data_IF_417979344398
#
_entry.id   IF_417979344398
#
_cell.length_a   1.000
_cell.length_b   1.000
_cell.length_c   1.000
_cell.angle_alpha   90.00
_cell.angle_beta   90.00
_cell.angle_gamma   90.00
#
_symmetry.space_group_name_H-M   'P 1'
#
loop_
_entity.id
_entity.type
_entity.pdbx_description
1 polymer ?
#
# COMPACT_ATOMS: atom_id res chain seq x y z
N UNK A 1 -3.25 -18.52 -11.39
CA UNK A 1 -4.24 -18.06 -10.40
C UNK A 1 -5.43 -17.77 -11.17
N UNK A 2 -6.61 -18.08 -11.14
CA UNK A 2 -7.59 -17.23 -11.62
C UNK A 2 -7.48 -16.06 -10.94
N UNK A 3 -8.62 -14.75 -11.27
CA UNK A 3 -8.66 -13.63 -10.61
C UNK A 3 -9.06 -14.03 -9.49
N UNK A 4 -10.55 -14.72 -9.58
CA UNK A 4 -11.04 -15.07 -8.41
C UNK A 4 -10.91 -15.63 -7.17
N UNK A 5 -10.08 -16.58 -7.87
CA UNK A 5 -10.14 -17.48 -6.65
C UNK A 5 -9.10 -16.27 -5.87
N UNK A 6 -7.98 -15.56 -6.03
CA UNK A 6 -7.40 -14.82 -5.31
C UNK A 6 -7.80 -13.52 -4.72
N UNK A 7 -9.01 -13.55 -5.14
CA UNK A 7 -9.93 -12.59 -4.33
C UNK A 7 -10.88 -13.27 -3.60
N UNK A 8 -11.35 -14.16 -3.28
CA UNK A 8 -11.99 -15.53 -2.50
C UNK A 8 -11.22 -15.89 -1.17
N UNK A 9 -9.72 -16.28 -1.83
CA UNK A 9 -8.31 -16.22 -0.37
C UNK A 9 -8.36 -15.26 0.38
N UNK A 10 -8.29 -13.71 -0.72
CA UNK A 10 -8.28 -12.55 0.46
C UNK A 10 -9.24 -12.25 1.68
N UNK A 11 -10.45 -12.73 1.26
CA UNK A 11 -11.52 -12.62 1.84
C UNK A 11 -11.54 -13.23 2.98
N UNK A 12 -11.37 -14.72 2.84
CA UNK A 12 -10.41 -15.81 4.03
C UNK A 12 -9.61 -15.28 4.64
N UNK A 13 -8.71 -15.10 3.84
CA UNK A 13 -7.52 -14.79 4.94
C UNK A 13 -7.64 -13.32 6.05
N UNK A 14 -8.74 -12.54 5.61
CA UNK A 14 -9.68 -10.97 6.23
C UNK A 14 -9.94 -11.91 7.50
N UNK A 15 -11.01 -12.60 7.20
CA UNK A 15 -12.13 -12.88 7.93
C UNK A 15 -11.55 -14.56 8.95
N UNK A 16 -10.52 -14.79 8.77
CA UNK A 16 -9.39 -15.86 9.40
C UNK A 16 -8.73 -14.70 10.28
N UNK A 17 -8.33 -13.61 9.92
CA UNK A 17 -7.51 -12.71 10.62
C UNK A 17 -8.55 -12.20 11.95
N UNK A 18 -9.78 -11.66 11.54
CA UNK A 18 -10.28 -11.03 12.54
C UNK A 18 -11.31 -12.45 13.33
N UNK A 19 -11.71 -13.53 12.78
CA UNK A 19 -12.14 -14.17 13.94
C UNK A 19 -11.39 -15.21 14.66
N UNK A 20 -9.75 -15.48 14.57
CA UNK A 20 -8.57 -15.78 15.46
C UNK A 20 -7.53 -14.51 15.67
N UNK A 21 -8.42 -13.20 15.81
CA UNK A 21 -7.45 -12.21 16.42
C UNK A 21 -6.59 -12.48 17.27
N UNK A 22 -6.58 -12.86 18.40
CA UNK A 22 -6.38 -13.38 19.39
C UNK A 22 -4.75 -14.32 19.33
N UNK A 23 -4.96 -15.23 18.19
CA UNK A 23 -3.83 -15.80 17.74
C UNK A 23 -2.95 -15.35 16.81
N UNK A 24 -3.92 -14.50 15.76
CA UNK A 24 -2.77 -14.20 14.51
C UNK A 24 -1.72 -12.84 15.17
N UNK A 25 -2.31 -11.74 15.96
CA UNK A 25 -2.17 -10.59 16.65
C UNK A 25 -0.92 -11.14 17.65
N UNK A 26 -0.40 -12.05 17.64
CA UNK A 26 1.07 -12.52 18.30
C UNK A 26 2.20 -12.50 17.46
N UNK A 27 2.00 -12.88 16.34
CA UNK A 27 2.77 -13.08 14.87
C UNK A 27 3.10 -11.29 14.39
N UNK A 28 2.27 -10.66 14.89
CA UNK A 28 2.42 -9.11 14.86
C UNK A 28 4.24 -8.42 14.53
N UNK A 29 4.91 -8.75 15.56
CA UNK A 29 6.86 -8.91 14.79
C UNK A 29 7.09 -9.27 14.14
N UNK A 30 6.22 -10.48 13.41
CA UNK A 30 6.86 -11.10 11.73
C UNK A 30 6.71 -10.15 10.92
N UNK A 31 5.71 -9.01 10.95
CA UNK A 31 5.28 -8.26 9.74
C UNK A 31 6.12 -7.42 9.28
N UNK A 32 7.61 -7.10 9.59
CA UNK A 32 8.44 -6.17 8.74
C UNK A 32 9.13 -7.30 8.01
N UNK A 33 8.93 -8.27 8.77
CA UNK A 33 10.45 -9.58 7.79
C UNK A 33 9.02 -9.85 6.59
N UNK A 34 7.60 -10.19 7.25
CA UNK A 34 6.82 -10.46 6.14
C UNK A 34 6.88 -9.34 4.78
N UNK A 35 6.64 -8.13 4.73
CA UNK A 35 6.93 -6.98 3.99
C UNK A 35 7.58 -7.25 3.11
N UNK A 36 8.77 -7.22 3.64
CA UNK A 36 10.05 -7.55 3.27
C UNK A 36 10.23 -8.46 1.99
N UNK A 37 10.08 -9.83 2.72
CA UNK A 37 9.78 -10.87 1.60
C UNK A 37 8.97 -10.74 0.76
N UNK A 38 7.52 -9.72 0.53
CA UNK A 38 6.65 -9.60 0.03
C UNK A 38 7.27 -8.81 -1.29
N UNK A 39 7.41 -7.94 -0.69
CA UNK A 39 8.09 -6.90 -1.81
C UNK A 39 9.43 -7.09 -2.28
N UNK A 40 10.49 -7.91 -2.08
CA UNK A 40 11.49 -8.86 -2.83
C UNK A 40 11.06 -9.71 -3.99
N UNK A 41 9.91 -10.39 -3.81
CA UNK A 41 9.32 -11.64 -4.85
C UNK A 41 8.52 -10.55 -5.79
N UNK A 42 8.03 -9.59 -5.28
CA UNK A 42 7.60 -8.95 -6.08
C UNK A 42 8.02 -8.21 -6.94
N UNK A 43 9.16 -7.04 -6.96
CA UNK A 43 9.90 -6.50 -7.43
C UNK A 43 11.19 -8.19 -8.31
N UNK A 44 11.28 -9.02 -7.78
CA UNK A 44 11.50 -10.03 -8.36
C UNK A 44 11.02 -9.61 -10.46
N UNK A 45 9.65 -9.79 -10.43
CA UNK A 45 8.76 -9.88 -11.31
C UNK A 45 9.21 -8.58 -12.41
N UNK A 46 9.90 -7.19 -12.04
CA UNK A 46 10.02 -5.80 -12.69
C UNK A 46 11.00 -6.07 -13.22
N UNK A 47 10.39 -5.33 -14.91
CA UNK A 47 11.67 -5.31 -15.50
C UNK A 47 11.95 -3.93 -15.49
N UNK A 48 12.96 -3.77 -14.97
CA UNK A 48 13.84 -2.31 -14.79
C UNK A 48 14.76 -1.89 -15.98
N UNK A 49 14.95 -2.45 -17.02
CA UNK A 49 15.24 -1.83 -18.54
C UNK A 49 14.11 -0.73 -18.59
N UNK A 50 13.08 -1.33 -18.70
CA UNK A 50 12.26 -0.60 -19.25
C UNK A 50 12.09 0.57 -18.75
N UNK A 51 12.18 1.41 -17.42
CA UNK A 51 12.09 2.57 -16.44
C UNK A 51 12.13 3.55 -17.36
N UNK A 52 11.09 4.31 -17.62
CA UNK A 52 10.93 5.54 -18.35
C UNK A 52 10.55 6.44 -16.84
N UNK A 53 11.63 7.77 -17.19
CA UNK A 53 10.63 8.82 -15.79
C UNK A 53 9.97 9.75 -17.15
N UNK A 54 8.69 9.84 -17.28
CA UNK A 54 7.70 10.74 -17.71
C UNK A 54 7.28 11.98 -16.91
N UNK A 55 7.08 13.34 -17.51
CA UNK A 55 6.98 14.83 -16.45
C UNK A 55 5.69 14.12 -16.24
N UNK A 56 4.57 13.63 -16.55
CA UNK A 56 3.33 13.63 -16.09
C UNK A 56 3.10 12.66 -14.81
N UNK A 57 4.47 12.02 -13.90
CA UNK A 57 4.45 11.39 -13.05
C UNK A 57 4.86 12.36 -12.14
N UNK A 58 5.83 13.51 -11.90
CA UNK A 58 5.58 14.64 -11.35
C UNK A 58 4.53 15.58 -10.64
N UNK A 59 3.36 15.31 -11.68
CA UNK A 59 2.41 15.93 -10.98
C UNK A 59 1.33 14.86 -10.15
N UNK A 60 1.51 13.45 -10.58
CA UNK A 60 1.06 12.20 -9.88
C UNK A 60 1.48 12.57 -8.57
N UNK A 61 2.71 12.16 -8.43
CA UNK A 61 3.60 12.97 -7.19
C UNK A 61 3.23 14.00 -5.85
N UNK A 62 2.74 15.32 -6.82
CA UNK A 62 2.42 16.00 -6.64
C UNK A 62 1.39 15.81 -5.50
N UNK A 63 0.58 14.62 -6.39
CA UNK A 63 -0.76 14.86 -5.70
C UNK A 63 -1.37 14.19 -4.54
N UNK A 64 -0.05 12.86 -5.08
CA UNK A 64 -0.09 11.56 -3.90
C UNK A 64 0.22 12.64 -2.66
N UNK A 65 1.27 12.89 -2.82
CA UNK A 65 2.26 13.42 -1.45
C UNK A 65 1.23 15.00 -0.72
N UNK A 66 1.15 15.96 -1.74
CA UNK A 66 0.34 17.13 -1.27
C UNK A 66 -0.96 17.01 -0.97
N UNK A 67 -1.78 16.35 -1.70
CA UNK A 67 -3.00 16.15 -1.01
C UNK A 67 -3.32 15.26 0.03
N UNK A 68 -2.07 14.61 0.48
CA UNK A 68 -2.79 13.24 1.83
C UNK A 68 -1.92 14.45 2.77
N UNK A 69 -1.24 15.32 2.93
CA UNK A 69 -1.10 16.14 4.00
C UNK A 69 -2.31 17.13 4.40
N UNK A 70 -2.42 17.42 3.24
CA UNK A 70 -3.58 18.62 3.00
C UNK A 70 -5.17 17.49 3.77
N UNK A 71 -5.08 16.73 3.07
CA UNK A 71 -6.53 16.02 3.85
C UNK A 71 -6.54 15.73 5.68
N UNK A 72 -5.28 15.21 5.39
CA UNK A 72 -4.83 14.97 7.07
C UNK A 72 -4.86 16.33 8.02
N UNK A 73 -4.38 17.53 7.55
CA UNK A 73 -4.17 18.93 8.03
C UNK A 73 -6.31 19.32 8.28
N UNK A 74 -6.61 18.92 7.54
CA UNK A 74 -7.93 19.77 6.96
C UNK A 74 -9.08 18.83 8.17
N UNK A 75 -8.91 17.13 8.14
CA UNK A 75 -9.80 16.24 8.80
C UNK A 75 -9.22 15.73 10.70
N UNK A 76 -8.17 16.14 10.67
CA UNK A 76 -7.28 16.04 11.83
C UNK A 76 -8.49 16.90 13.04
N UNK A 77 -8.77 18.36 12.55
CA UNK A 77 -9.67 19.19 13.19
C UNK A 77 -11.07 18.44 14.07
N UNK A 78 -11.10 17.44 12.53
CA UNK A 78 -12.48 16.69 13.66
C UNK A 78 -11.94 15.42 14.45
N UNK A 79 -10.94 15.04 14.07
CA UNK A 79 -10.49 13.74 14.56
C UNK A 79 -9.08 12.99 14.26
N UNK A 80 -8.52 12.94 14.87
CA UNK A 80 -6.70 12.67 14.34
C UNK A 80 -7.11 11.20 13.74
N UNK A 81 -7.89 10.30 14.41
CA UNK A 81 -7.41 8.89 13.91
C UNK A 81 -7.92 8.42 12.86
N UNK A 82 -9.13 9.33 12.04
CA UNK A 82 -9.59 9.48 10.77
C UNK A 82 -8.76 10.13 9.69
N UNK A 83 -8.26 11.70 10.11
CA UNK A 83 -7.15 12.38 9.51
C UNK A 83 -6.27 10.97 9.15
N UNK A 84 -5.16 10.61 10.26
CA UNK A 84 -4.37 9.31 10.03
C UNK A 84 -4.59 8.43 8.61
N UNK A 85 -6.19 7.54 8.80
CA UNK A 85 -6.59 6.64 7.95
C UNK A 85 -6.88 7.30 6.82
N UNK A 86 -7.36 8.22 6.68
CA UNK A 86 -7.51 8.70 5.33
C UNK A 86 -6.18 9.25 4.67
N UNK A 87 -5.22 9.66 5.10
CA UNK A 87 -4.05 10.49 4.67
C UNK A 87 -3.22 8.93 4.64
N UNK A 88 -3.45 7.94 4.63
CA UNK A 88 -3.04 6.86 4.65
C UNK A 88 -3.21 6.31 2.98
N UNK A 89 -4.69 6.18 3.05
CA UNK A 89 -5.31 5.75 1.83
C UNK A 89 -4.45 6.47 0.51
N UNK A 90 -4.46 7.42 0.72
CA UNK A 90 -3.51 8.82 -0.06
C UNK A 90 -2.76 8.15 -0.26
N UNK A 91 -1.41 8.45 0.73
CA UNK A 91 0.00 8.49 1.29
C UNK A 91 0.25 7.46 0.61
N UNK A 92 -0.17 6.11 0.93
CA UNK A 92 0.20 4.52 0.37
C UNK A 92 0.43 4.73 -0.87
N UNK A 93 2.30 3.41 -1.32
CA UNK A 93 2.60 3.84 -2.36
C UNK A 93 1.44 2.38 -3.45
N UNK A 94 1.97 2.72 -4.52
CA UNK A 94 1.71 1.71 -5.13
C UNK A 94 2.11 0.17 -5.18
N UNK A 95 0.97 -0.56 -5.42
CA UNK A 95 1.63 -1.83 -5.08
C UNK A 95 2.12 -2.21 -6.17
N UNK A 96 2.98 -3.12 -6.03
CA UNK A 96 3.29 -4.35 -6.77
C UNK A 96 2.55 -5.06 -7.75
N UNK A 97 1.67 -5.53 -7.15
CA UNK A 97 0.22 -5.99 -8.11
C UNK A 97 -0.84 -4.93 -8.50
N UNK A 98 -0.39 -4.11 -8.87
CA UNK A 98 -0.40 -2.97 -10.16
C UNK A 98 -0.31 -3.15 -11.59
N UNK A 99 1.19 -3.39 -11.39
CA UNK A 99 1.84 -4.21 -12.85
C UNK A 99 1.03 -5.15 -13.07
N UNK A 100 0.70 -6.22 -12.42
CA UNK A 100 -0.05 -7.24 -12.84
C UNK A 100 -1.33 -6.88 -13.26
N UNK A 101 -2.12 -6.02 -12.35
CA UNK A 101 -3.77 -5.72 -12.95
C UNK A 101 -3.48 -4.69 -14.03
N UNK A 102 -2.41 -4.32 -14.70
CA UNK A 102 -2.27 -3.33 -15.55
C UNK A 102 -1.85 -4.02 -16.94
N UNK A 103 -1.27 -5.53 -16.94
CA UNK A 103 -1.01 -6.49 -17.96
C UNK A 103 -1.96 -6.68 -18.15
N UNK A 104 -3.16 -7.54 -17.32
CA UNK A 104 -4.56 -7.75 -17.78
C UNK A 104 -5.22 -6.82 -17.95
N UNK A 105 -5.45 -5.75 -17.54
CA UNK A 105 -6.06 -4.35 -18.37
C UNK A 105 -5.96 -4.45 -19.56
N UNK A 106 -4.56 -4.78 -19.90
CA UNK A 106 -3.78 -4.09 -21.00
C UNK A 106 -3.69 -2.67 -20.91
N UNK A 107 -3.00 -2.20 -20.04
CA UNK A 107 -2.71 -0.76 -19.53
C UNK A 107 -1.10 -1.34 -20.06
N UNK A 108 -0.25 -0.16 -20.19
CA UNK A 108 0.88 0.31 -20.23
C UNK A 108 1.88 -0.50 -18.86
N UNK A 109 2.22 -1.50 -18.61
CA UNK A 109 3.05 -1.89 -17.96
C UNK A 109 4.48 -0.87 -17.74
N UNK A 110 5.20 -0.90 -18.43
CA UNK A 110 6.19 -0.11 -17.67
C UNK A 110 5.98 0.64 -17.47
N UNK A 111 5.01 1.66 -18.05
CA UNK A 111 4.59 2.91 -16.87
C UNK A 111 4.31 2.86 -15.84
N UNK A 112 3.40 1.66 -15.46
CA UNK A 112 2.72 1.33 -14.22
C UNK A 112 4.27 0.98 -13.27
N UNK A 113 5.34 0.23 -14.02
CA UNK A 113 6.52 -0.05 -12.95
C UNK A 113 7.45 1.65 -12.51
N UNK A 114 7.74 2.08 -13.98
CA UNK A 114 7.94 2.93 -13.67
C UNK A 114 7.71 4.00 -12.44
N UNK A 115 6.34 4.20 -12.61
CA UNK A 115 5.32 4.95 -11.86
C UNK A 115 5.76 4.57 -10.01
N UNK A 116 5.74 3.12 -10.18
CA UNK A 116 5.48 2.26 -8.80
C UNK A 116 7.29 2.25 -8.03
N UNK A 117 7.85 1.99 -8.63
CA UNK A 117 9.53 2.09 -8.22
C UNK A 117 9.80 3.26 -8.20
N UNK A 118 9.34 4.86 -8.57
CA UNK A 118 9.17 5.88 -8.03
C UNK A 118 8.26 6.67 -6.40
N UNK A 119 7.41 6.13 -6.42
CA UNK A 119 6.60 6.43 -5.58
C UNK A 119 7.07 5.96 -4.31
N UNK A 120 7.61 4.66 -3.96
CA UNK A 120 8.06 3.66 -3.17
C UNK A 120 9.14 4.61 -2.70
N UNK A 121 10.68 5.21 -3.69
CA UNK A 121 11.60 5.83 -3.42
C UNK A 121 10.89 7.37 -2.70
N UNK A 122 10.06 8.13 -3.49
CA UNK A 122 9.33 9.03 -2.72
C UNK A 122 9.13 8.58 -1.04
N UNK A 123 7.97 7.66 -0.85
CA UNK A 123 7.23 7.66 -0.13
C UNK A 123 8.24 6.98 1.34
N UNK A 124 9.22 6.50 0.98
CA UNK A 124 9.94 5.91 1.85
C UNK A 124 10.78 7.26 2.83
N UNK A 125 10.97 8.43 1.84
CA UNK A 125 11.43 9.62 2.67
C UNK A 125 10.52 10.40 3.34
N UNK A 126 9.62 10.32 2.31
CA UNK A 126 7.96 11.48 3.25
C UNK A 126 7.64 11.03 4.11
N UNK A 127 7.17 10.00 4.43
CA UNK A 127 6.55 9.34 5.06
C UNK A 127 7.15 9.52 6.86
N UNK A 128 8.27 9.16 6.34
CA UNK A 128 8.91 9.44 8.28
C UNK A 128 8.85 10.99 8.36
N UNK A 129 8.73 11.88 7.01
CA UNK A 129 8.84 13.48 7.99
C UNK A 129 6.86 13.46 8.12
N UNK A 130 6.27 12.83 7.99
CA UNK A 130 5.05 12.91 7.95
C UNK A 130 4.45 12.20 9.30
N UNK A 131 4.74 11.15 9.46
CA UNK A 131 4.27 10.60 10.94
C UNK A 131 5.23 11.22 12.16
N UNK A 132 6.54 11.68 11.89
CA UNK A 132 7.39 12.53 12.96
C UNK A 132 6.21 13.92 13.44
N UNK A 133 5.48 14.63 12.50
CA UNK A 133 5.02 15.53 12.22
C UNK A 133 3.48 15.24 13.25
N UNK A 134 3.39 14.24 13.14
CA UNK A 134 1.82 13.96 13.53
C UNK A 134 2.31 13.20 14.93
N UNK A 135 3.65 12.48 15.27
CA UNK A 135 4.17 12.46 16.53
C UNK A 135 3.95 13.70 17.36
N UNK A 136 3.35 13.08 18.92
CA UNK A 136 3.37 14.16 20.04
C UNK A 136 4.76 14.51 20.37
N UNK A 137 4.65 16.01 20.28
CA UNK A 137 6.09 16.60 20.16
C UNK A 137 6.99 16.80 21.36
N UNK A 138 5.76 16.32 22.60
CA UNK A 138 6.81 16.86 23.99
C UNK A 138 7.78 15.91 24.27
N UNK A 139 8.24 14.74 24.22
CA UNK A 139 9.19 13.34 24.53
C UNK A 139 10.60 13.76 23.36
N UNK A 140 10.50 14.00 22.31
CA UNK A 140 11.28 13.31 21.60
C UNK A 140 11.53 14.41 20.68
N UNK A 141 12.95 15.17 20.12
CA UNK A 141 13.26 15.83 18.66
C UNK A 141 12.73 15.39 17.66
N UNK A 142 12.24 16.64 16.83
CA UNK A 142 11.57 16.32 15.45
C UNK A 142 12.83 15.55 14.53
N UNK A 143 13.97 15.41 14.20
CA UNK A 143 14.90 15.02 13.69
C UNK A 143 15.34 13.39 14.43
N UNK A 144 14.98 13.21 15.68
CA UNK A 144 15.30 12.08 16.05
C UNK A 144 14.15 11.43 15.68
N UNK A 145 13.02 11.83 15.95
CA UNK A 145 11.78 10.97 15.47
C UNK A 145 11.93 10.50 13.83
N UNK A 146 12.57 11.26 13.29
CA UNK A 146 12.63 11.53 11.37
C UNK A 146 13.58 10.44 11.38
N UNK A 147 14.50 10.30 12.19
CA UNK A 147 15.97 9.28 11.88
C UNK A 147 15.44 7.90 12.24
N UNK A 148 14.64 7.82 13.73
CA UNK A 148 14.36 6.77 13.83
C UNK A 148 13.01 5.79 13.07
N UNK A 149 12.42 6.48 12.55
CA UNK A 149 11.12 6.30 11.56
C UNK A 149 11.63 5.61 10.43
N UNK A 150 12.83 6.78 9.51
CA UNK A 150 13.47 6.14 8.34
C UNK A 150 14.23 5.35 7.98
N UNK A 151 14.72 4.79 9.18
CA UNK A 151 15.79 3.46 9.68
C UNK A 151 15.16 2.73 9.75
N UNK A 152 13.40 2.44 10.14
CA UNK A 152 12.97 1.81 9.70
C UNK A 152 11.81 1.66 8.11
N UNK A 153 11.14 2.55 7.88
CA UNK A 153 11.05 2.64 6.57
C UNK A 153 11.71 2.55 5.23
N UNK A 154 12.92 3.21 5.36
CA UNK A 154 13.82 3.27 4.46
C UNK A 154 13.92 1.55 3.57
N UNK A 155 15.05 0.94 4.80
CA UNK A 155 15.38 -0.55 4.38
C UNK A 155 14.66 -1.25 4.22
N UNK A 156 13.05 -1.34 4.41
CA UNK A 156 12.23 -2.11 3.99
C UNK A 156 11.96 -1.85 2.95
N UNK A 157 11.59 -0.79 2.45
CA UNK A 157 11.13 -0.32 0.84
C UNK A 157 12.67 -0.62 -0.15
N UNK A 158 13.23 0.00 0.58
CA UNK A 158 14.57 0.28 -0.73
C UNK A 158 15.36 -0.98 -0.90
N UNK A 159 15.94 -1.88 0.14
CA UNK A 159 16.94 -2.95 0.73
C UNK A 159 16.44 -3.96 -0.49
N UNK A 160 15.30 -4.16 -0.34
CA UNK A 160 14.08 -5.36 -1.26
C UNK A 160 14.36 -5.01 -2.68
N UNK A 161 14.31 -3.63 -3.22
CA UNK A 161 14.62 -2.94 -4.86
C UNK A 161 15.97 -3.19 -5.06
N UNK A 162 17.00 -2.75 -4.01
CA UNK A 162 18.50 -2.94 -4.44
C UNK A 162 19.29 -4.56 -4.58
N UNK A 163 18.48 -5.19 -3.67
CA UNK A 163 18.82 -6.27 -3.74
C UNK A 163 18.36 -7.45 -5.18
N UNK A 164 17.42 -7.46 -5.35
CA UNK A 164 16.91 -7.50 -6.96
C UNK A 164 17.53 -7.16 -7.87
N UNK A 165 17.46 -5.89 -7.93
CA UNK A 165 18.28 -5.05 -9.31
C UNK A 165 19.79 -5.69 -9.32
N UNK A 166 20.62 -5.81 -7.72
CA UNK A 166 21.90 -6.46 -8.16
C UNK A 166 21.92 -7.68 -8.40
N UNK A 167 21.09 -8.35 -8.09
CA UNK A 167 20.89 -9.70 -8.79
C UNK A 167 20.65 -10.00 -10.35
N UNK A 168 19.91 -9.17 -10.58
CA UNK A 168 20.00 -9.37 -12.07
C UNK A 168 20.39 -8.85 -12.83
N UNK A 169 21.80 -7.84 -12.18
CA UNK A 169 22.70 -7.11 -13.00
C UNK A 169 24.25 -8.74 -12.84
N UNK A 170 24.09 -8.67 -11.99
CA UNK A 170 25.30 -9.87 -11.21
C UNK A 170 25.19 -11.52 -12.28
N UNK A 171 23.66 -11.90 -12.22
CA UNK A 171 23.05 -12.88 -13.07
C UNK A 171 22.16 -13.38 -13.40
N UNK A 172 21.82 -13.15 -14.91
CA UNK A 172 20.42 -13.66 -15.63
C UNK A 172 19.99 -14.91 -15.47
N UNK A 173 20.80 -16.01 -14.60
CA UNK A 173 20.46 -17.46 -14.38
C UNK A 173 19.59 -17.31 -13.29
N UNK A 174 20.14 -16.63 -12.05
CA UNK A 174 19.64 -16.47 -10.86
C UNK A 174 18.43 -15.82 -10.73
N UNK A 175 18.44 -14.69 -12.03
CA UNK A 175 17.50 -13.75 -12.03
C UNK A 175 15.56 -14.47 -12.50
N UNK A 176 16.15 -15.99 -13.89
CA UNK A 176 15.25 -16.15 -14.33
C UNK A 176 14.82 -17.06 -13.34
N UNK A 177 15.38 -17.78 -12.48
CA UNK A 177 14.92 -18.66 -11.49
C UNK A 177 13.94 -17.86 -10.25
N UNK A 178 14.53 -16.69 -9.97
CA UNK A 178 13.83 -15.74 -8.94
C UNK A 178 12.43 -15.12 -9.44
N UNK A 179 12.79 -15.16 -10.95
CA UNK A 179 10.94 -14.54 -11.69
C UNK A 179 9.88 -15.38 -11.58
N UNK A 180 10.23 -17.18 -11.77
CA UNK A 180 9.70 -18.20 -11.76
C UNK A 180 8.44 -18.17 -10.44
N UNK A 181 9.42 -17.77 -9.14
CA UNK A 181 9.35 -18.22 -7.83
C UNK A 181 8.14 -17.06 -7.10
N UNK A 182 8.36 -15.58 -8.05
CA UNK A 182 7.79 -14.66 -7.82
C UNK A 182 5.64 -14.74 -7.18
N UNK A 183 5.49 -15.98 -8.03
CA UNK A 183 4.16 -16.25 -7.00
C UNK A 183 3.80 -16.54 -5.46
N UNK A 184 4.95 -16.47 -5.08
CA UNK A 184 5.32 -16.67 -3.54
C UNK A 184 4.82 -15.11 -2.97
N UNK A 185 5.30 -14.46 -3.68
CA UNK A 185 4.86 -12.69 -2.67
C UNK A 185 3.52 -12.88 -2.75
N UNK A 186 2.45 -13.21 -3.65
CA UNK A 186 0.79 -13.92 -3.30
C UNK A 186 0.53 -14.21 -1.80
N UNK A 187 1.19 -15.76 -1.46
CA UNK A 187 1.32 -16.27 -0.54
C UNK A 187 1.51 -15.51 0.79
N UNK A 188 2.67 -14.71 0.83
CA UNK A 188 3.18 -14.17 1.79
C UNK A 188 2.64 -13.08 2.01
N UNK A 189 1.88 -11.96 1.06
CA UNK A 189 0.51 -11.10 0.95
C UNK A 189 -0.52 -11.76 1.57
N UNK A 190 -1.13 -13.02 1.46
CA UNK A 190 -2.07 -13.74 2.00
C UNK A 190 -1.78 -13.87 3.50
N UNK A 191 -1.09 -13.86 3.91
CA UNK A 191 0.07 -14.56 5.57
C UNK A 191 -0.31 -12.87 6.08
N UNK A 192 0.40 -11.91 5.36
CA UNK A 192 0.61 -10.77 6.31
C UNK A 192 -0.47 -10.05 6.25
N UNK A 193 -1.22 -10.16 5.56
CA UNK A 193 -2.50 -9.70 5.31
C UNK A 193 -3.45 -10.02 6.82
N UNK A 194 -3.60 -12.01 7.04
CA UNK A 194 -4.25 -12.75 8.15
C UNK A 194 -3.84 -11.55 9.68
N UNK A 195 -2.03 -11.99 9.58
CA UNK A 195 -1.98 -11.68 10.88
C UNK A 195 -2.17 -9.70 11.19
N UNK A 196 -1.88 -8.67 9.81
CA UNK A 196 -2.55 -7.61 10.29
C UNK A 196 -3.85 -7.28 10.32
N UNK A 197 -4.77 -8.10 9.57
CA UNK A 197 -6.19 -7.63 10.01
C UNK A 197 -6.28 -8.45 11.60
N UNK A 198 -5.61 -9.23 11.99
CA UNK A 198 -5.87 -10.43 13.59
C UNK A 198 -5.25 -8.70 14.59
N UNK A 199 -4.36 -8.32 14.04
CA UNK A 199 -3.86 -7.31 14.90
C UNK A 199 -4.71 -6.00 14.71
N UNK A 200 -5.18 -5.65 13.60
CA UNK A 200 -6.45 -4.44 13.83
C UNK A 200 -7.68 -4.74 14.47
N UNK A 201 -7.61 -6.02 14.61
CA UNK A 201 -9.26 -6.52 15.13
C UNK A 201 -8.73 -6.40 16.51
N UNK A 202 -8.05 -7.26 17.55
CA UNK A 202 -7.64 -7.24 18.41
C UNK A 202 -7.38 -5.82 19.26
N UNK A 203 -7.09 -5.17 18.47
CA UNK A 203 -6.74 -3.21 18.80
C UNK A 203 -8.01 -3.51 18.73
N UNK A 204 -9.09 -3.07 18.32
CA UNK A 204 -10.71 -2.46 18.26
C UNK A 204 -11.42 -2.93 19.00
N UNK A 205 -11.49 -4.52 19.41
CA UNK A 205 -12.33 -5.05 20.29
C UNK A 205 -11.71 -4.55 21.95
N UNK A 206 -10.00 -4.50 21.61
CA UNK A 206 -9.63 -3.86 23.26
C UNK A 206 -9.85 -1.89 23.49
N UNK A 207 -10.43 -1.34 22.69
CA UNK A 207 -10.63 -0.01 22.64
C UNK A 207 -12.07 0.13 23.10
N UNK A 208 -12.85 -0.69 23.05
CA UNK A 208 -14.28 -0.54 23.58
C UNK A 208 -15.50 -0.12 22.62
N UNK A 209 -16.30 -0.07 23.08
CA UNK A 209 -17.58 0.46 22.12
C UNK A 209 -18.05 2.08 21.43
N UNK A 210 -16.63 2.51 22.13
CA UNK A 210 -16.97 4.21 22.33
C UNK A 210 -16.55 5.25 20.82
N UNK A 211 -15.78 3.78 20.01
CA UNK A 211 -15.74 4.48 18.40
C UNK A 211 -16.34 4.15 17.09
N UNK A 212 -17.94 3.13 17.39
CA UNK A 212 -17.84 2.88 16.17
C UNK A 212 -18.18 3.84 15.15
N UNK A 213 -18.64 5.29 15.05
CA UNK A 213 -18.44 6.11 14.26
C UNK A 213 -17.53 6.48 13.25
N UNK A 214 -16.11 6.92 14.16
CA UNK A 214 -14.73 6.75 13.74
C UNK A 214 -14.69 5.35 12.65
N UNK A 215 -15.15 3.91 13.04
CA UNK A 215 -15.17 2.88 12.61
C UNK A 215 -15.45 3.11 11.08
N UNK A 216 -16.92 3.54 11.13
CA UNK A 216 -17.86 3.91 10.23
C UNK A 216 -17.29 4.68 8.95
N UNK A 217 -16.82 5.71 9.79
CA UNK A 217 -16.04 6.81 8.88
C UNK A 217 -15.14 6.56 8.32
N UNK A 218 -14.10 5.62 8.67
CA UNK A 218 -12.81 5.41 8.03
C UNK A 218 -13.27 4.16 7.14
N UNK A 219 -13.89 3.45 6.87
CA UNK A 219 -14.44 2.20 6.11
C UNK A 219 -14.55 2.77 4.77
N UNK A 220 -15.97 4.57 5.30
CA UNK A 220 -16.33 5.08 4.22
C UNK A 220 -15.71 5.90 3.39
N UNK A 221 -14.87 6.62 4.28
CA UNK A 221 -13.64 7.28 3.36
C UNK A 221 -13.05 6.31 2.46
N UNK A 222 -12.31 5.41 2.99
CA UNK A 222 -11.61 4.31 2.23
C UNK A 222 -12.41 4.02 0.78
N UNK A 223 -13.77 4.05 1.10
CA UNK A 223 -14.48 3.52 -0.27
C UNK A 223 -14.46 4.63 -1.14
N UNK A 224 -15.08 5.91 -1.03
CA UNK A 224 -14.81 7.11 -1.60
C UNK A 224 -13.51 7.42 -2.05
N UNK A 225 -12.55 7.72 -1.69
CA UNK A 225 -11.37 7.65 -1.94
C UNK A 225 -10.44 6.57 -2.76
N UNK A 226 -10.80 5.48 -2.70
CA UNK A 226 -10.66 4.35 -3.84
C UNK A 226 -10.88 4.64 -5.10
N UNK A 227 -12.31 4.69 -5.11
CA UNK A 227 -13.28 5.32 -6.25
C UNK A 227 -12.95 6.81 -7.14
N UNK A 228 -12.74 7.32 -5.73
CA UNK A 228 -11.72 9.41 -6.54
C UNK A 228 -10.66 8.74 -6.72
N UNK A 229 -9.51 8.15 -6.21
CA UNK A 229 -8.24 7.65 -6.87
C UNK A 229 -8.10 7.17 -8.11
N UNK A 230 -9.08 6.17 -8.46
CA UNK A 230 -8.78 5.09 -9.81
C UNK A 230 -9.63 6.46 -11.11
N UNK A 231 -10.65 7.45 -10.64
CA UNK A 231 -11.38 7.68 -11.41
C UNK A 231 -9.91 9.23 -11.91
N UNK A 232 -9.63 9.97 -10.79
CA UNK A 232 -8.79 10.66 -10.92
C UNK A 232 -7.76 10.56 -11.98
N UNK A 233 -6.77 9.13 -11.37
CA UNK A 233 -6.01 8.25 -12.67
C UNK A 233 -6.39 8.55 -13.80
N UNK A 234 -7.49 7.82 -13.96
CA UNK A 234 -8.24 7.56 -15.19
C UNK A 234 -8.77 8.66 -16.17
N UNK A 235 -9.13 9.76 -15.66
CA UNK A 235 -9.38 10.97 -16.83
C UNK A 235 -7.92 11.77 -16.69
N UNK A 236 -7.10 11.76 -15.87
CA UNK A 236 -5.82 11.99 -15.60
C UNK A 236 -5.15 11.65 -16.78
N UNK A 237 -5.12 10.17 -16.56
CA UNK A 237 -4.11 9.22 -18.13
C UNK A 237 -4.84 9.87 -19.42
N UNK A 238 -5.97 10.17 -19.11
CA UNK A 238 -6.71 10.32 -20.60
C UNK A 238 -5.90 11.90 -21.53
N UNK A 239 -5.08 12.29 -21.19
CA UNK A 239 -4.25 13.79 -21.43
C UNK A 239 -2.94 12.76 -22.57
N UNK A 240 -2.63 11.61 -21.97
CA UNK A 240 -1.05 11.15 -22.03
C UNK A 240 -1.62 9.49 -22.76
N UNK A 241 -2.83 9.20 -22.66
CA UNK A 241 -3.31 8.25 -23.92
C UNK A 241 -3.01 6.87 -22.74
N UNK A 242 -3.22 7.04 -21.17
CA UNK A 242 -2.19 6.03 -20.66
C UNK A 242 -3.15 6.10 -19.46
N UNK A 243 -4.71 6.20 -19.35
CA UNK A 243 -5.36 6.11 -18.78
C UNK A 243 -5.85 5.09 -17.76
N UNK A 244 -5.48 3.66 -18.16
CA UNK A 244 -5.74 2.79 -17.91
C UNK A 244 -4.39 2.69 -16.61
N UNK A 245 -3.22 2.59 -17.07
CA UNK A 245 -2.11 2.73 -16.06
C UNK A 245 -2.39 3.90 -15.12
N UNK A 246 -2.61 5.00 -16.06
CA UNK A 246 -2.58 6.30 -14.65
C UNK A 246 -3.50 5.86 -13.42
N UNK A 247 -5.33 4.84 -13.66
CA UNK A 247 -5.79 4.73 -12.46
C UNK A 247 -4.91 3.73 -11.91
N UNK A 248 -4.26 2.75 -12.44
CA UNK A 248 -3.92 2.14 -11.38
C UNK A 248 -2.85 2.53 -10.34
N UNK A 249 -1.81 3.69 -10.88
CA UNK A 249 -1.12 4.36 -10.36
C UNK A 249 -1.63 4.72 -8.94
N UNK A 250 -2.68 5.16 -8.89
CA UNK A 250 -3.46 6.01 -7.55
C UNK A 250 -4.24 5.28 -6.95
N UNK A 251 -5.14 3.81 -7.19
CA UNK A 251 -5.93 3.57 -7.38
C UNK A 251 -5.83 2.23 -6.59
N UNK A 252 -4.26 1.54 -7.17
CA UNK A 252 -3.61 0.15 -6.64
C UNK A 252 -2.81 0.40 -5.50
N UNK A 253 -3.00 0.67 -4.32
CA UNK A 253 -2.55 0.90 -2.98
C UNK A 253 -1.79 -0.16 -2.53
N UNK A 254 -0.77 -0.27 -2.05
CA UNK A 254 -0.05 -0.92 -1.23
C UNK A 254 -0.51 -1.15 0.24
N UNK A 255 -1.31 -1.74 0.44
CA UNK A 255 -2.52 -2.05 2.00
C UNK A 255 -1.80 -2.11 2.78
N UNK A 256 -1.34 -3.61 2.64
CA UNK A 256 -0.59 -4.06 3.55
C UNK A 256 1.10 -3.03 4.09
N UNK A 257 1.26 -2.79 3.28
CA UNK A 257 2.29 -1.47 4.00
C UNK A 257 1.71 -0.64 4.98
N UNK A 258 0.40 0.20 4.21
CA UNK A 258 -0.07 1.20 4.56
C UNK A 258 -1.06 0.65 6.24
N UNK A 259 -1.40 -0.64 6.18
CA UNK A 259 -1.57 -1.07 7.74
C UNK A 259 -0.50 -0.91 8.41
N UNK A 260 1.07 -1.83 8.40
CA UNK A 260 1.62 -2.13 9.23
C UNK A 260 2.26 -0.54 9.42
N UNK A 261 2.40 0.44 8.82
CA UNK A 261 2.70 1.67 9.01
C UNK A 261 1.99 2.59 9.98
N UNK A 262 0.37 2.24 9.58
CA UNK A 262 -0.64 3.00 10.77
C UNK A 262 -0.19 2.35 11.97
N UNK A 263 -0.31 0.65 12.11
CA UNK A 263 -0.12 -0.15 13.74
C UNK A 263 1.48 0.37 13.95
N UNK A 264 2.46 0.70 13.63
CA UNK A 264 3.46 1.46 13.87
C UNK A 264 4.10 2.20 14.37
N UNK A 265 3.73 3.68 13.78
CA UNK A 265 3.84 4.92 13.75
C UNK A 265 2.43 6.11 14.02
N UNK A 266 1.56 5.06 13.39
CA UNK A 266 0.23 5.98 14.23
C UNK A 266 -0.45 5.03 15.20
N UNK A 267 -1.74 6.24 15.29
CA UNK A 267 -2.88 5.26 16.13
C UNK A 267 -3.63 3.80 15.11
N UNK A 268 -3.37 2.67 16.27
CA UNK A 268 -3.79 1.57 15.54
C UNK A 268 -4.98 1.41 14.60
N UNK A 269 -5.53 1.82 15.38
CA UNK A 269 -7.47 1.86 14.84
C UNK A 269 -7.09 2.62 13.08
N UNK A 270 -6.39 3.72 12.82
CA UNK A 270 -6.38 4.23 11.48
C UNK A 270 -6.02 2.95 10.54
N UNK A 271 -5.49 1.72 10.92
CA UNK A 271 -4.97 1.17 9.98
C UNK A 271 -6.68 0.58 9.62
N UNK A 272 -7.93 0.33 9.94
CA UNK A 272 -9.14 0.13 9.65
C UNK A 272 -8.88 0.83 8.26
N UNK A 273 -8.91 1.94 7.89
CA UNK A 273 -9.34 2.50 7.10
C UNK A 273 -8.11 1.65 5.07
N UNK A 274 -6.98 1.67 5.66
CA UNK A 274 -6.17 0.70 4.59
C UNK A 274 -6.84 -0.42 4.52
N UNK A 275 -7.14 -0.85 5.36
CA UNK A 275 -7.89 -2.14 5.85
C UNK A 275 -8.52 -2.35 4.97
N UNK A 276 -9.89 -1.53 5.35
CA UNK A 276 -11.24 -1.70 4.13
C UNK A 276 -10.91 -1.63 2.85
N UNK A 277 -9.81 -0.43 2.36
CA UNK A 277 -9.52 0.23 0.82
C UNK A 277 -8.77 -1.14 0.22
N UNK A 278 -8.54 -2.26 0.98
CA UNK A 278 -8.14 -3.05 0.12
C UNK A 278 -8.86 -4.09 -0.30
N UNK A 279 -9.99 -4.28 0.09
CA UNK A 279 -11.41 -4.88 -0.27
C UNK A 279 -12.12 -3.64 -1.76
N UNK A 280 -12.11 -2.74 -1.42
CA UNK A 280 -12.42 -1.67 -2.64
C UNK A 280 -11.49 -1.88 -3.35
N UNK A 281 -10.38 -1.49 -3.50
CA UNK A 281 -9.28 -1.84 -4.57
C UNK A 281 -9.69 -2.88 -5.24
N UNK A 282 -10.33 -3.96 -4.88
CA UNK A 282 -9.74 -5.37 -5.75
C UNK A 282 -11.56 -5.35 -6.43
N UNK A 283 -12.62 -4.65 -5.59
CA UNK A 283 -13.53 -4.96 -6.09
C UNK A 283 -13.80 -4.07 -7.31
N UNK A 284 -12.89 -2.54 -7.69
CA UNK A 284 -13.39 -2.06 -8.47
C UNK A 284 -11.82 -2.35 -9.90
N UNK A 285 -10.88 -3.41 -9.35
CA UNK A 285 -10.07 -4.38 -10.31
C UNK A 285 -11.10 -5.23 -11.18
N UNK A 286 -12.05 -6.00 -10.10
CA UNK A 286 -12.80 -7.11 -10.85
C UNK A 286 -13.67 -6.56 -11.90
N UNK A 287 -14.57 -5.60 -11.58
CA UNK A 287 -15.40 -4.20 -12.11
C UNK A 287 -14.55 -4.02 -13.98
N UNK A 288 -13.62 -3.51 -13.54
CA UNK A 288 -12.48 -3.12 -14.28
C UNK A 288 -12.21 -4.25 -15.79
N UNK A 289 -12.12 -5.43 -14.92
CA UNK A 289 -12.01 -6.99 -15.45
C UNK A 289 -12.65 -7.24 -16.21
N UNK A 290 -14.42 -7.19 -15.62
CA UNK A 290 -15.30 -7.92 -16.24
C UNK A 290 -16.13 -6.70 -17.18
N UNK A 291 -15.69 -5.20 -17.23
CA UNK A 291 -16.06 -4.69 -18.38
C UNK A 291 -15.05 -4.55 -19.55
N UNK A 292 -13.92 -5.02 -19.54
CA UNK A 292 -12.95 -5.52 -20.19
C UNK A 292 -13.51 -6.36 -21.42
N UNK A 293 -13.76 -7.22 -21.42
CA UNK A 293 -14.91 -8.41 -21.38
C UNK A 293 -15.96 -8.49 -22.83
#
# INVERSE_FOLDING_TARGET
>A
MKQNIKTILLIFAIALGFTFHNFFSQFSKFSPMLLFLMLFFSFCSVDFKNIRFRKEYLLLLIYQVGVSILVYLLVRQYNEILAQGVMLCILAPTAVAAIVMSSMLGANVASVTSYSLLINLVISIVAPIYFSIMDVPDIVPFWLSVKRIILKIFPLLIVPMILVLSIKIVSKKLSFHLKKITILSFYIWIVSATILMGTTMNFMLKQGSGNYLIIILLIVSAFVLCIFQFLFGYYYGKRYKDERACAQYLGQKNTILAIWMAQTFLHPLSALAPAAYVLWQNFVNSFQLWKKK
#
